data_IF_790563705074
#
_entry.id   IF_790563705074
#
_cell.length_a   1.000
_cell.length_b   1.000
_cell.length_c   1.000
_cell.angle_alpha   90.00
_cell.angle_beta   90.00
_cell.angle_gamma   90.00
#
_symmetry.space_group_name_H-M   'P 1'
#
loop_
_entity.id
_entity.type
_entity.pdbx_description
1 polymer ?
#
# COMPACT_ATOMS: atom_id res chain seq x y z
N UNK A 1 -9.15 -23.85 20.01
CA UNK A 1 -9.39 -23.33 18.85
C UNK A 1 -8.17 -22.62 18.48
N UNK A 2 -7.38 -22.90 17.35
CA UNK A 2 -6.11 -22.67 17.38
C UNK A 2 -5.76 -21.55 16.29
N UNK A 3 -5.76 -20.42 16.85
CA UNK A 3 -5.81 -19.04 16.68
C UNK A 3 -4.75 -19.25 15.41
N UNK A 4 -5.24 -18.97 13.94
CA UNK A 4 -4.44 -18.76 12.71
C UNK A 4 -3.97 -17.52 13.21
N UNK A 5 -2.56 -17.68 12.42
CA UNK A 5 -1.93 -16.43 12.74
C UNK A 5 -2.03 -15.40 11.61
N UNK A 6 -2.45 -14.16 12.12
CA UNK A 6 -2.71 -13.35 10.97
C UNK A 6 -1.75 -12.36 10.50
N UNK A 7 -1.65 -11.98 9.36
CA UNK A 7 -0.64 -11.17 8.56
C UNK A 7 -0.41 -10.00 9.21
N UNK A 8 -1.09 -9.37 10.45
CA UNK A 8 -1.17 -7.87 10.70
C UNK A 8 -1.02 -8.06 12.32
N UNK A 9 -0.45 -9.54 12.84
CA UNK A 9 -0.70 -9.70 14.53
C UNK A 9 1.00 -8.93 15.18
N UNK A 10 0.71 -7.98 15.82
CA UNK A 10 1.70 -7.15 16.60
C UNK A 10 2.30 -8.42 17.75
N UNK A 11 1.59 -9.46 17.93
CA UNK A 11 2.30 -10.39 19.19
C UNK A 11 2.97 -10.95 18.71
N UNK A 12 2.97 -11.37 17.01
CA UNK A 12 3.79 -12.49 16.11
C UNK A 12 5.20 -11.32 15.91
N UNK A 13 4.66 -9.88 15.85
CA UNK A 13 5.76 -9.24 16.03
C UNK A 13 7.00 -8.84 16.60
N UNK A 14 6.54 -9.05 18.32
CA UNK A 14 7.60 -9.17 19.29
C UNK A 14 7.90 -10.47 20.01
N UNK A 15 7.14 -11.66 19.28
CA UNK A 15 7.68 -12.92 19.75
C UNK A 15 8.26 -13.35 18.61
N UNK A 16 8.82 -12.32 17.39
CA UNK A 16 9.75 -12.70 16.19
C UNK A 16 11.20 -12.94 17.17
N UNK A 17 12.08 -14.38 16.56
CA UNK A 17 13.11 -14.32 17.46
C UNK A 17 14.16 -13.30 16.88
N UNK A 18 13.82 -12.87 15.28
CA UNK A 18 14.52 -12.16 15.20
C UNK A 18 14.98 -10.01 15.60
N UNK A 19 14.15 -10.17 16.28
CA UNK A 19 13.30 -8.80 16.98
C UNK A 19 12.15 -7.97 16.11
N UNK A 20 12.35 -7.02 17.00
CA UNK A 20 11.12 -6.36 16.56
C UNK A 20 11.37 -5.44 15.55
N UNK A 21 10.82 -5.23 14.13
CA UNK A 21 10.97 -4.52 13.39
C UNK A 21 10.02 -3.53 13.23
N UNK A 22 10.02 -2.06 13.01
CA UNK A 22 9.21 -0.78 13.15
C UNK A 22 8.80 -1.27 11.59
N UNK A 23 9.54 -1.91 10.76
CA UNK A 23 8.65 -1.62 9.25
C UNK A 23 9.59 -3.17 8.39
N UNK A 24 7.96 -3.96 8.18
CA UNK A 24 9.15 -5.20 7.35
C UNK A 24 10.29 -4.98 6.33
N UNK A 25 11.09 -5.70 6.75
CA UNK A 25 12.73 -5.12 5.62
C UNK A 25 12.39 -6.28 4.52
N UNK A 26 11.61 -7.03 4.17
CA UNK A 26 11.94 -7.89 3.01
C UNK A 26 10.48 -7.14 2.10
N UNK A 27 9.52 -6.10 2.41
CA UNK A 27 9.36 -5.18 1.44
C UNK A 27 10.15 -4.55 0.68
N UNK A 28 11.02 -3.81 1.81
CA UNK A 28 12.58 -2.61 1.56
C UNK A 28 13.26 -3.90 0.02
N UNK A 29 13.33 -4.90 0.74
CA UNK A 29 14.62 -5.54 0.15
C UNK A 29 14.22 -6.48 -1.25
N UNK A 30 12.90 -7.03 -1.11
CA UNK A 30 12.40 -7.92 -2.22
C UNK A 30 11.60 -7.57 -2.77
N UNK A 31 10.43 -6.55 -1.85
CA UNK A 31 9.25 -6.62 -3.40
C UNK A 31 8.92 -5.16 -3.64
N UNK A 32 9.86 -4.26 -3.08
CA UNK A 32 9.99 -2.95 -3.68
C UNK A 32 11.06 -3.23 -5.31
N UNK A 33 12.04 -3.68 -4.71
CA UNK A 33 12.85 -4.12 -5.87
C UNK A 33 11.73 -4.53 -7.44
N UNK A 34 11.20 -6.22 -7.14
CA UNK A 34 10.89 -6.49 -8.24
C UNK A 34 9.61 -5.91 -8.67
N UNK A 35 8.76 -4.97 -8.00
CA UNK A 35 7.85 -4.38 -8.48
C UNK A 35 8.40 -3.12 -9.61
N UNK A 36 9.70 -2.13 -8.53
CA UNK A 36 10.37 -1.41 -9.70
C UNK A 36 10.52 -2.15 -10.88
N UNK A 37 10.95 -3.21 -11.17
CA UNK A 37 12.04 -3.70 -12.43
C UNK A 37 10.61 -4.46 -12.96
N UNK A 38 9.54 -5.48 -13.06
CA UNK A 38 8.46 -5.82 -13.30
C UNK A 38 8.23 -4.39 -14.00
N UNK A 39 7.51 -3.31 -12.94
CA UNK A 39 6.75 -2.00 -14.19
C UNK A 39 7.58 -1.53 -15.14
N UNK A 40 8.83 -1.43 -14.85
CA UNK A 40 10.18 -0.81 -16.32
C UNK A 40 10.16 -1.68 -17.36
N UNK A 41 10.07 -3.28 -16.64
CA UNK A 41 10.46 -3.99 -17.51
C UNK A 41 9.52 -4.95 -18.28
N UNK A 42 8.64 -4.96 -17.65
CA UNK A 42 7.48 -5.79 -18.51
C UNK A 42 6.29 -4.39 -18.74
N UNK A 43 5.31 -3.68 -17.91
CA UNK A 43 4.46 -3.01 -18.29
C UNK A 43 4.75 -1.82 -18.91
N UNK A 44 5.99 -1.33 -18.91
CA UNK A 44 6.83 -0.07 -19.51
C UNK A 44 7.44 -0.14 -20.23
N UNK A 45 7.92 -1.65 -20.39
CA UNK A 45 8.87 -2.26 -22.09
C UNK A 45 9.49 -0.95 -22.72
N UNK A 46 8.13 -1.00 -23.43
CA UNK A 46 8.10 -0.06 -24.84
C UNK A 46 7.43 1.10 -24.75
N UNK A 47 7.11 1.69 -23.57
CA UNK A 47 7.04 3.04 -23.37
C UNK A 47 8.30 4.03 -23.69
N UNK A 48 7.99 5.10 -24.44
CA UNK A 48 8.92 6.00 -24.57
C UNK A 48 9.64 7.19 -23.74
N UNK A 49 8.26 6.90 -22.87
CA UNK A 49 8.22 7.97 -21.61
C UNK A 49 8.28 6.93 -20.47
N UNK A 50 8.75 6.30 -19.63
CA UNK A 50 8.55 5.55 -18.26
C UNK A 50 8.06 6.31 -16.99
N UNK A 51 6.82 6.00 -16.36
CA UNK A 51 6.91 7.31 -14.79
C UNK A 51 7.87 6.78 -13.82
N UNK A 52 7.57 7.49 -12.97
CA UNK A 52 8.77 7.30 -11.72
C UNK A 52 8.09 6.61 -11.16
N UNK A 53 8.45 5.02 -11.05
CA UNK A 53 7.84 3.92 -10.13
C UNK A 53 8.47 3.96 -8.74
N UNK A 54 9.77 4.57 -8.52
CA UNK A 54 10.95 5.04 -7.80
C UNK A 54 9.90 5.66 -5.74
N UNK A 55 9.15 6.36 -6.65
CA UNK A 55 8.41 7.22 -5.64
C UNK A 55 7.31 6.29 -4.66
N UNK A 56 7.35 5.11 -5.04
CA UNK A 56 6.32 4.23 -4.33
C UNK A 56 6.42 3.66 -3.12
N UNK A 57 8.04 3.88 -2.85
CA UNK A 57 8.88 3.54 -1.72
C UNK A 57 8.47 4.49 -0.35
N UNK A 58 8.53 6.07 -0.95
CA UNK A 58 8.91 7.32 0.01
C UNK A 58 7.30 7.19 0.23
N UNK A 59 5.94 6.71 -0.67
CA UNK A 59 4.64 6.98 -0.71
C UNK A 59 4.13 5.84 0.43
N UNK A 60 4.92 4.40 0.67
CA UNK A 60 4.20 3.33 1.74
C UNK A 60 4.62 3.86 2.42
N UNK A 61 6.09 4.46 3.27
CA UNK A 61 6.60 5.39 4.28
C UNK A 61 5.62 6.60 4.82
N UNK A 62 5.26 7.26 3.88
CA UNK A 62 4.50 8.30 4.14
C UNK A 62 3.16 8.08 4.79
N UNK A 63 2.49 7.08 3.80
CA UNK A 63 1.41 6.41 4.94
C UNK A 63 1.73 5.80 5.43
N UNK A 64 2.47 5.20 5.96
CA UNK A 64 3.01 4.52 7.66
C UNK A 64 3.01 5.66 8.84
N UNK A 65 3.69 6.53 8.21
CA UNK A 65 3.97 7.67 9.08
C UNK A 65 2.79 8.29 10.03
N UNK A 66 1.84 8.31 9.19
CA UNK A 66 0.17 9.29 9.25
C UNK A 66 -0.82 8.02 9.46
N UNK A 67 -0.44 6.92 10.07
CA UNK A 67 -1.79 5.90 10.50
C UNK A 67 -2.21 6.40 12.15
N UNK A 68 -3.57 6.44 11.57
CA UNK A 68 -4.75 6.48 13.08
C UNK A 68 -4.70 5.29 14.17
N UNK A 69 -3.68 5.31 14.86
CA UNK A 69 -3.61 4.77 16.39
C UNK A 69 -4.47 4.76 17.18
N UNK A 70 -5.82 5.65 16.69
CA UNK A 70 -6.58 5.80 17.87
C UNK A 70 -7.85 4.56 17.44
N UNK A 71 -7.79 2.93 17.93
CA UNK A 71 -8.73 1.69 18.65
C UNK A 71 -10.31 1.87 18.94
N UNK A 72 -10.28 3.20 19.57
CA UNK A 72 -11.87 3.59 20.34
C UNK A 72 -11.55 4.79 19.90
N UNK A 73 -12.80 5.49 19.55
CA UNK A 73 -13.66 6.84 19.50
C UNK A 73 -14.10 6.82 21.05
N UNK A 74 -14.45 8.17 21.40
CA UNK A 74 -14.73 8.79 22.69
C UNK A 74 -15.99 8.44 23.49
N UNK A 75 -16.78 6.87 22.67
CA UNK A 75 -18.17 6.57 23.14
C UNK A 75 -18.03 5.04 22.94
N UNK A 76 -16.52 4.91 23.26
CA UNK A 76 -16.23 3.40 23.36
C UNK A 76 -16.54 2.56 22.20
N UNK A 77 -16.96 2.79 20.61
CA UNK A 77 -17.07 2.35 19.65
C UNK A 77 -15.67 1.89 19.01
N UNK A 78 -15.44 1.13 18.44
CA UNK A 78 -14.03 1.09 17.59
C UNK A 78 -14.44 2.34 16.16
N UNK A 79 -13.05 2.10 16.01
CA UNK A 79 -13.01 3.73 15.25
C UNK A 79 -12.20 3.00 13.97
N UNK A 80 -13.36 3.29 12.77
CA UNK A 80 -13.19 2.83 11.46
C UNK A 80 -11.95 3.33 10.70
N UNK A 81 -11.61 4.28 11.14
CA UNK A 81 -10.04 4.50 10.81
C UNK A 81 -8.78 4.40 11.53
N UNK A 82 -8.89 3.27 12.12
CA UNK A 82 -8.02 2.50 13.32
C UNK A 82 -7.28 1.76 12.29
N UNK A 83 -5.88 1.81 11.71
CA UNK A 83 -5.26 1.53 10.90
C UNK A 83 -4.41 2.12 9.74
N UNK A 84 -5.30 3.55 9.39
CA UNK A 84 -5.34 3.89 7.91
C UNK A 84 -4.43 5.18 8.04
N UNK A 85 -3.83 5.03 7.08
CA UNK A 85 -3.55 6.64 6.68
C UNK A 85 -4.64 7.38 6.13
N UNK A 86 -5.01 8.62 6.49
CA UNK A 86 -6.04 9.78 6.30
C UNK A 86 -5.76 10.75 5.99
N UNK A 87 -4.24 10.97 5.29
CA UNK A 87 -3.42 11.79 4.41
C UNK A 87 -4.97 12.78 3.32
N UNK A 88 -5.39 14.00 2.90
CA UNK A 88 -5.72 14.13 2.10
C UNK A 88 -4.66 14.08 1.20
N UNK A 89 -5.45 14.15 -0.50
CA UNK A 89 -4.47 13.57 -1.43
C UNK A 89 -3.68 15.54 -1.91
N UNK A 90 -4.14 16.27 -0.88
CA UNK A 90 -3.51 17.73 -1.11
C UNK A 90 -2.15 17.83 -0.28
N UNK A 91 -2.04 16.85 1.20
CA UNK A 91 -1.15 16.42 1.39
C UNK A 91 0.00 16.04 1.18
N UNK A 92 -0.37 14.61 0.46
CA UNK A 92 0.37 13.62 -0.06
C UNK A 92 1.16 14.58 -1.04
N UNK A 93 0.57 15.02 -1.99
CA UNK A 93 1.08 15.62 -3.11
C UNK A 93 1.84 16.70 -3.12
N UNK A 94 1.32 17.52 -1.83
CA UNK A 94 2.43 18.49 -1.10
C UNK A 94 4.13 18.14 -0.88
N UNK A 95 3.94 17.01 0.27
CA UNK A 95 5.15 16.11 1.15
C UNK A 95 5.58 15.70 -0.48
N UNK A 96 5.20 15.03 -1.16
CA UNK A 96 5.93 13.92 -2.07
C UNK A 96 6.17 15.03 -3.69
N UNK A 97 5.87 16.07 -3.65
CA UNK A 97 6.00 17.11 -4.95
C UNK A 97 5.56 16.04 -6.12
N UNK A 98 4.29 15.13 -6.13
CA UNK A 98 3.62 14.76 -7.21
C UNK A 98 2.34 15.13 -7.22
N UNK A 99 1.72 15.02 -8.28
CA UNK A 99 0.42 15.17 -9.29
C UNK A 99 -0.78 14.31 -8.67
N UNK A 100 -1.71 14.31 -8.52
CA UNK A 100 -3.17 13.60 -8.22
C UNK A 100 -3.12 12.02 -8.80
N UNK A 101 -2.93 12.12 -10.25
CA UNK A 101 -2.21 10.91 -11.24
C UNK A 101 -1.32 9.95 -10.73
N UNK A 102 -0.46 10.50 -10.13
CA UNK A 102 0.89 9.68 -9.37
C UNK A 102 0.79 9.44 -8.16
N UNK A 103 -0.02 9.87 -7.44
CA UNK A 103 -0.41 9.55 -5.82
C UNK A 103 -1.62 8.17 -6.48
N UNK A 104 -2.80 8.20 -7.75
CA UNK A 104 -3.33 7.27 -7.82
C UNK A 104 -2.34 6.48 -8.24
N UNK A 105 -1.77 6.15 -8.91
CA UNK A 105 -0.97 5.41 -9.84
C UNK A 105 -0.37 4.69 -8.94
N UNK A 106 0.36 5.04 -8.18
CA UNK A 106 1.47 4.30 -6.86
C UNK A 106 0.65 4.06 -5.67
N UNK A 107 -0.74 4.48 -5.76
CA UNK A 107 -1.97 3.52 -4.78
C UNK A 107 -2.19 2.60 -5.54
N UNK A 108 -2.56 2.24 -6.56
CA UNK A 108 -2.72 1.34 -7.53
C UNK A 108 -1.98 0.10 -7.55
N UNK A 109 -0.63 0.41 -7.40
CA UNK A 109 0.62 -0.53 -7.76
C UNK A 109 0.51 -1.23 -6.41
N UNK A 110 0.67 -0.70 -4.89
CA UNK A 110 0.66 -0.83 -3.90
C UNK A 110 -0.21 -1.89 -3.62
N UNK A 111 -1.40 -1.49 -3.84
CA UNK A 111 -2.98 -2.59 -3.76
C UNK A 111 -2.56 -3.69 -4.29
N UNK A 112 -2.59 -3.31 -5.61
CA UNK A 112 -2.67 -4.62 -6.46
C UNK A 112 -1.70 -5.76 -5.98
N UNK A 113 -0.63 -5.26 -5.72
CA UNK A 113 0.37 -5.89 -4.81
C UNK A 113 0.50 -6.96 -3.46
N UNK A 114 -1.18 -6.09 -2.72
CA UNK A 114 -1.37 -6.61 -1.44
C UNK A 114 -0.51 -6.09 -0.71
N UNK A 115 -0.02 -4.93 -0.25
CA UNK A 115 0.52 -4.09 -0.01
C UNK A 115 -0.32 -2.82 1.07
N UNK A 116 -1.40 -2.21 0.11
CA UNK A 116 -2.13 -1.78 1.18
C UNK A 116 -3.85 -2.12 0.42
N UNK A 117 -4.90 -1.95 1.74
CA UNK A 117 -6.03 -1.51 1.01
C UNK A 117 -6.22 -0.44 0.75
N UNK A 118 -7.67 -0.11 0.29
CA UNK A 118 -7.87 1.17 -0.03
C UNK A 118 -9.46 1.31 0.13
N UNK A 119 -9.87 1.86 0.68
CA UNK A 119 -11.35 2.87 0.95
C UNK A 119 -11.52 3.73 0.54
N UNK A 120 -12.85 4.03 0.28
CA UNK A 120 -13.30 5.52 -0.03
C UNK A 120 -14.56 5.50 0.96
N UNK A 121 -14.03 6.79 1.48
CA UNK A 121 -14.78 7.37 2.64
C UNK A 121 -15.48 9.02 1.89
N UNK A 122 -16.40 9.19 2.43
CA UNK A 122 -17.53 10.22 1.95
C UNK A 122 -17.44 11.24 3.43
N UNK A 123 -17.02 12.47 3.58
CA UNK A 123 -18.07 13.26 4.64
C UNK A 123 -18.50 14.24 3.46
N UNK A 124 -19.49 14.32 3.75
CA UNK A 124 -20.49 15.01 3.24
C UNK A 124 -20.10 14.91 1.78
N UNK A 125 -20.37 16.04 0.98
CA UNK A 125 -20.03 16.24 -0.69
C UNK A 125 -18.59 15.60 -0.75
N UNK A 126 -17.42 15.31 0.05
CA UNK A 126 -16.32 15.50 -0.14
C UNK A 126 -15.76 13.66 -0.38
N UNK A 127 -15.28 13.16 -1.31
CA UNK A 127 -14.60 11.98 -1.51
C UNK A 127 -12.98 11.91 -0.82
N UNK A 128 -12.91 11.04 0.05
CA UNK A 128 -11.22 11.28 0.88
C UNK A 128 -11.23 9.41 0.36
N UNK A 129 -9.99 9.13 0.17
CA UNK A 129 -9.16 7.88 0.32
C UNK A 129 -8.91 7.63 1.68
N UNK A 130 -8.77 6.28 2.16
CA UNK A 130 -7.88 6.23 3.09
C UNK A 130 -7.31 4.82 2.55
N UNK A 131 -5.76 4.68 3.14
CA UNK A 131 -5.34 3.37 2.84
C UNK A 131 -4.95 3.11 4.13
N UNK A 132 -4.83 1.50 3.94
CA UNK A 132 -4.62 0.42 5.45
C UNK A 132 -3.19 -0.23 4.75
N UNK A 133 -1.74 0.30 5.37
CA UNK A 133 -0.62 -0.54 4.98
C UNK A 133 -0.95 -1.93 5.52
N UNK A 134 -0.24 -2.35 4.76
CA UNK A 134 0.28 -4.01 6.02
C UNK A 134 1.53 -3.76 6.64
N UNK A 135 0.87 -4.22 8.16
CA UNK A 135 2.86 -4.09 8.50
C UNK A 135 3.77 -5.03 8.55
N UNK A 136 2.82 -6.41 8.35
CA UNK A 136 3.86 -7.58 8.11
C UNK A 136 3.68 -8.58 7.21
N UNK A 137 3.52 -8.32 6.31
CA UNK A 137 3.23 -9.26 5.12
C UNK A 137 3.91 -10.34 5.03
N UNK A 138 3.44 -11.42 4.95
CA UNK A 138 4.32 -12.69 4.93
C UNK A 138 4.78 -12.90 2.98
N UNK A 139 6.52 -12.74 2.80
CA UNK A 139 6.63 -12.85 1.68
C UNK A 139 7.72 -13.20 1.24
N UNK A 140 7.31 -14.10 -0.35
CA UNK A 140 7.91 -14.97 -0.70
C UNK A 140 9.83 -14.95 -0.77
N UNK A 141 10.32 -15.64 -1.12
CA UNK A 141 11.71 -15.71 -1.71
C UNK A 141 11.79 -14.40 -2.75
N UNK A 142 10.96 -14.64 -3.71
CA UNK A 142 11.18 -13.90 -5.11
C UNK A 142 10.42 -12.56 -4.94
N UNK A 143 10.16 -12.65 -4.01
CA UNK A 143 9.45 -11.04 -2.81
C UNK A 143 7.87 -10.84 -3.72
N UNK A 144 6.72 -11.77 -3.55
CA UNK A 144 5.85 -11.41 -3.80
C UNK A 144 4.96 -11.72 -2.28
N UNK A 145 3.50 -10.94 -1.84
CA UNK A 145 3.09 -11.05 -0.76
C UNK A 145 2.40 -12.29 -0.48
N UNK A 146 1.74 -12.95 0.20
CA UNK A 146 1.28 -14.23 0.92
C UNK A 146 0.00 -13.48 1.22
N UNK A 147 -1.14 -13.83 1.15
CA UNK A 147 -2.39 -13.69 1.75
C UNK A 147 -2.69 -14.37 2.74
N UNK A 148 -3.74 -13.84 3.42
CA UNK A 148 -4.47 -15.09 4.77
C UNK A 148 -4.72 -16.54 4.78
N UNK A 149 -5.26 -16.95 3.41
CA UNK A 149 -5.54 -18.06 2.53
C UNK A 149 -3.88 -18.54 2.44
N UNK A 150 -2.83 -18.05 2.22
CA UNK A 150 -1.60 -18.92 2.25
C UNK A 150 -1.28 -18.56 0.88
N UNK A 151 -1.96 -18.20 -0.18
CA UNK A 151 -2.06 -17.81 -1.97
C UNK A 151 -0.93 -16.60 -2.27
N UNK A 152 -0.29 -16.25 -3.03
CA UNK A 152 0.04 -15.71 -3.60
C UNK A 152 -0.46 -14.57 -4.41
N UNK A 153 -0.36 -13.52 -3.85
CA UNK A 153 -0.67 -11.95 -4.64
C UNK A 153 -0.34 -11.66 -5.49
N UNK A 154 -0.98 -11.75 -6.62
CA UNK A 154 -0.11 -11.83 -8.23
C UNK A 154 -0.77 -10.55 -8.69
N UNK A 155 0.13 -9.25 -8.99
CA UNK A 155 -0.06 -8.09 -9.50
C UNK A 155 -1.26 -8.19 -10.71
N UNK A 156 -2.09 -7.27 -10.74
CA UNK A 156 -2.53 -6.96 -12.47
C UNK A 156 -1.71 -5.81 -12.89
N UNK A 157 -1.33 -6.07 -13.76
CA UNK A 157 -0.58 -5.07 -14.46
C UNK A 157 -1.31 -4.23 -15.12
N UNK A 158 -2.67 -4.41 -15.85
CA UNK A 158 -3.28 -3.37 -16.27
C UNK A 158 -3.77 -2.40 -15.41
N UNK A 159 -3.88 -2.44 -13.87
CA UNK A 159 -3.88 -1.16 -13.00
C UNK A 159 -2.37 -0.54 -12.54
N UNK A 160 -1.10 -0.85 -12.96
CA UNK A 160 -0.16 0.07 -13.47
C UNK A 160 -0.07 1.04 -14.48
N UNK A 161 -1.15 0.98 -15.50
CA UNK A 161 -1.45 1.60 -16.55
C UNK A 161 -2.28 3.12 -15.86
N UNK A 162 -1.44 4.45 -16.30
CA UNK A 162 -3.10 5.36 -15.70
C UNK A 162 -4.32 5.17 -16.83
N UNK A 163 -5.15 5.13 -16.41
CA UNK A 163 -6.52 4.71 -17.40
C UNK A 163 -6.32 6.67 -17.80
N UNK A 164 -6.10 6.07 -19.77
CA UNK A 164 -6.20 7.54 -20.35
C UNK A 164 -7.46 7.72 -20.48
N UNK A 165 -7.57 9.15 -20.00
CA UNK A 165 -9.41 9.73 -20.21
C UNK A 165 -9.21 9.22 -22.10
N UNK A 166 -10.55 8.84 -22.11
CA UNK A 166 -10.90 8.58 -23.51
C UNK A 166 -11.03 9.65 -24.14
N UNK A 167 -10.67 10.22 -25.10
CA UNK A 167 -11.04 11.31 -25.63
C UNK A 167 -12.24 11.28 -26.34
N UNK A 168 -13.63 11.46 -25.67
CA UNK A 168 -14.42 11.81 -26.27
C UNK A 168 -14.51 12.63 -27.82
N UNK A 169 -14.55 11.91 -28.94
CA UNK A 169 -14.27 11.78 -29.93
C UNK A 169 -16.24 13.17 -30.47
#
# INVERSE_FOLDING_TARGET
>A
MTVKPQPNDKRILLDNPNGYEIYNRELVRKVFPRIINEAYDVVYADAKRKPEIRDIVAFYFLLQAYIDGRYECGDGTVSDRFGACFLSYEAIMGTLRIDRARVKLLADILATNGIIRTVDHWEGTKRFKWYFPSFCPRITDDGYIIDEDGEIILPDYTLYKSRRRRKTA
#
